data_IF_761814520957
#
_entry.id   IF_761814520957
#
_cell.length_a   1.000
_cell.length_b   1.000
_cell.length_c   1.000
_cell.angle_alpha   90.00
_cell.angle_beta   90.00
_cell.angle_gamma   90.00
#
_symmetry.space_group_name_H-M   'P 1'
#
loop_
_entity.id
_entity.type
_entity.pdbx_description
1 polymer ?
#
# COMPACT_ATOMS: atom_id res chain seq x y z
N UNK A 1 -35.18 13.11 -39.37
CA UNK A 1 -36.45 13.15 -38.95
C UNK A 1 -35.82 12.61 -36.99
N UNK A 2 -35.25 13.62 -36.08
CA UNK A 2 -34.43 13.91 -34.76
C UNK A 2 -35.37 12.81 -33.62
N UNK A 3 -34.95 12.23 -32.90
CA UNK A 3 -35.57 11.34 -32.04
C UNK A 3 -34.22 11.15 -30.90
N UNK A 4 -34.50 11.82 -30.22
CA UNK A 4 -33.44 12.21 -28.78
C UNK A 4 -33.81 10.46 -28.02
N UNK A 5 -32.81 10.47 -26.97
CA UNK A 5 -32.81 9.74 -25.75
C UNK A 5 -33.37 8.75 -25.35
N UNK A 6 -33.14 7.76 -24.30
CA UNK A 6 -32.22 8.06 -23.11
C UNK A 6 -31.34 6.60 -22.60
N UNK A 7 -30.18 7.38 -22.05
CA UNK A 7 -29.01 6.19 -21.50
C UNK A 7 -29.51 6.32 -20.29
N UNK A 8 -29.58 5.14 -19.54
CA UNK A 8 -29.51 4.68 -18.14
C UNK A 8 -28.19 4.80 -17.37
N UNK A 9 -27.72 6.00 -16.82
CA UNK A 9 -26.71 5.91 -16.00
C UNK A 9 -27.15 5.32 -14.82
N UNK A 10 -26.56 3.86 -14.18
CA UNK A 10 -26.99 3.45 -13.50
C UNK A 10 -25.10 3.63 -12.55
N UNK A 11 -25.18 5.12 -11.80
CA UNK A 11 -24.21 5.87 -10.87
C UNK A 11 -24.63 5.16 -9.67
N UNK A 12 -23.40 4.57 -9.11
CA UNK A 12 -23.44 4.26 -8.06
C UNK A 12 -23.21 5.08 -6.94
N UNK A 13 -24.05 5.49 -6.06
CA UNK A 13 -23.57 7.10 -5.47
C UNK A 13 -22.84 5.98 -3.90
N UNK A 14 -21.85 5.94 -4.27
CA UNK A 14 -20.93 6.17 -3.21
C UNK A 14 -20.84 7.40 -1.86
N UNK A 15 -22.21 7.73 -1.19
CA UNK A 15 -21.72 9.07 -0.10
C UNK A 15 -21.68 8.68 0.83
N UNK A 16 -20.23 9.08 0.81
CA UNK A 16 -19.89 9.14 2.17
C UNK A 16 -20.30 9.52 3.54
N UNK A 17 -20.16 8.24 4.50
CA UNK A 17 -20.88 8.72 5.62
C UNK A 17 -20.55 10.14 6.39
N UNK A 18 -21.62 11.38 6.59
CA UNK A 18 -21.09 12.13 6.73
C UNK A 18 -21.13 12.11 8.36
N UNK A 19 -20.09 12.65 8.96
CA UNK A 19 -19.70 12.71 10.30
C UNK A 19 -18.53 13.95 9.89
N UNK A 20 -19.38 15.09 10.80
CA UNK A 20 -19.05 16.42 10.63
C UNK A 20 -17.36 16.12 11.27
N UNK A 21 -16.64 16.84 9.98
CA UNK A 21 -15.24 17.65 10.56
C UNK A 21 -13.80 16.60 9.77
N UNK A 22 -13.72 17.10 8.71
CA UNK A 22 -12.75 16.56 7.47
C UNK A 22 -12.90 15.03 7.02
N UNK A 23 -13.15 15.43 5.51
CA UNK A 23 -12.63 13.69 4.84
C UNK A 23 -11.24 13.48 4.36
N UNK A 24 -11.61 12.55 5.33
CA UNK A 24 -10.46 11.37 5.22
C UNK A 24 -10.19 11.17 3.63
N UNK A 25 -9.76 11.77 2.68
CA UNK A 25 -9.02 10.65 1.51
C UNK A 25 -8.54 9.69 1.46
N UNK A 26 -9.27 8.16 1.35
CA UNK A 26 -8.99 7.02 1.27
C UNK A 26 -8.05 6.93 0.00
N UNK A 27 -7.42 5.76 -0.11
CA UNK A 27 -6.27 5.20 -1.13
C UNK A 27 -7.37 5.06 -2.27
N UNK A 28 -6.85 5.41 -3.16
CA UNK A 28 -7.99 5.96 -4.70
C UNK A 28 -8.70 6.91 -4.69
N UNK A 29 -8.78 7.68 -4.11
CA UNK A 29 -9.58 9.13 -3.71
C UNK A 29 -8.26 10.23 -2.95
N UNK A 30 -7.24 10.05 -3.56
CA UNK A 30 -6.16 11.13 -3.18
C UNK A 30 -5.65 11.98 -4.02
N UNK A 31 -6.27 12.97 -5.06
CA UNK A 31 -5.85 13.38 -6.06
C UNK A 31 -4.23 14.27 -5.70
N UNK A 32 -3.57 14.20 -7.02
CA UNK A 32 -1.94 14.87 -6.39
C UNK A 32 -1.80 16.11 -6.91
N UNK A 33 -1.66 16.89 -6.21
CA UNK A 33 -1.37 18.14 -5.93
C UNK A 33 -0.72 18.68 -7.40
N UNK A 34 -0.69 19.86 -7.92
CA UNK A 34 -0.11 20.13 -9.10
C UNK A 34 1.34 20.13 -8.94
N UNK A 35 2.03 20.07 -7.86
CA UNK A 35 3.59 20.36 -7.72
C UNK A 35 3.64 19.23 -7.43
N UNK A 36 3.12 17.95 -6.73
CA UNK A 36 3.22 16.68 -7.22
C UNK A 36 3.11 15.95 -8.13
N UNK A 37 2.47 16.37 -8.84
CA UNK A 37 1.89 15.98 -10.20
C UNK A 37 3.17 16.01 -11.08
N UNK A 38 3.58 17.27 -11.11
CA UNK A 38 4.59 18.18 -11.83
C UNK A 38 5.45 17.08 -11.47
N UNK A 39 6.34 17.21 -10.25
CA UNK A 39 7.54 16.51 -10.17
C UNK A 39 7.77 15.27 -10.22
N UNK A 40 6.39 14.50 -10.51
CA UNK A 40 6.52 13.13 -10.31
C UNK A 40 6.76 13.01 -11.94
N UNK A 41 5.88 13.73 -12.54
CA UNK A 41 5.83 13.48 -14.31
C UNK A 41 7.34 14.02 -14.84
N UNK A 42 7.91 14.86 -14.34
CA UNK A 42 9.56 15.15 -14.74
C UNK A 42 10.24 13.71 -13.93
N UNK A 43 10.35 13.35 -13.25
CA UNK A 43 10.97 12.22 -12.40
C UNK A 43 10.72 11.26 -13.50
N UNK A 44 9.81 10.94 -13.59
CA UNK A 44 9.36 9.41 -14.69
C UNK A 44 9.90 9.44 -15.45
N UNK A 45 10.12 10.29 -16.26
CA UNK A 45 10.83 10.72 -17.73
C UNK A 45 12.54 10.07 -17.82
N UNK A 46 13.11 10.03 -16.81
CA UNK A 46 14.56 9.79 -16.25
C UNK A 46 14.89 8.29 -16.93
N UNK A 47 15.55 8.12 -17.53
CA UNK A 47 16.01 6.87 -17.51
C UNK A 47 17.22 6.41 -16.71
N UNK A 48 17.39 5.33 -16.62
CA UNK A 48 18.23 4.88 -15.25
C UNK A 48 19.63 4.30 -15.59
N UNK A 49 20.13 4.39 -14.37
CA UNK A 49 21.52 4.60 -14.51
C UNK A 49 22.46 2.81 -14.55
N UNK A 50 23.20 2.52 -15.06
CA UNK A 50 23.44 1.27 -15.06
C UNK A 50 23.66 0.69 -13.71
N UNK A 51 24.04 0.92 -12.85
CA UNK A 51 23.33 0.71 -11.31
C UNK A 51 22.43 -0.14 -10.82
N UNK A 52 21.21 0.04 -12.07
CA UNK A 52 20.06 -0.44 -11.77
C UNK A 52 19.95 -1.58 -12.74
N UNK A 53 20.69 -2.34 -13.44
CA UNK A 53 20.20 -3.04 -14.51
C UNK A 53 21.29 -4.37 -14.49
N UNK A 54 20.91 -5.81 -14.34
CA UNK A 54 21.66 -6.13 -13.71
C UNK A 54 21.08 -7.33 -15.31
N UNK A 55 22.16 -8.59 -15.83
CA UNK A 55 21.81 -9.45 -16.93
C UNK A 55 22.16 -10.61 -16.93
N UNK A 56 21.53 -11.79 -17.85
CA UNK A 56 21.67 -12.90 -17.63
C UNK A 56 22.10 -13.60 -19.16
N UNK A 57 22.43 -14.43 -19.50
CA UNK A 57 22.54 -15.78 -20.71
C UNK A 57 20.99 -16.19 -20.62
N UNK A 58 20.01 -15.81 -21.84
CA UNK A 58 19.01 -16.51 -22.07
C UNK A 58 19.71 -17.81 -22.90
N UNK A 59 18.50 -18.56 -23.83
CA UNK A 59 18.91 -19.68 -24.56
C UNK A 59 19.23 -19.31 -25.70
N UNK A 60 20.16 -19.69 -26.50
CA UNK A 60 20.63 -18.90 -27.21
C UNK A 60 21.83 -17.67 -27.90
N UNK A 61 22.58 -17.72 -26.31
CA UNK A 61 23.29 -16.93 -25.82
C UNK A 61 23.56 -15.65 -25.96
N UNK A 62 21.85 -15.31 -26.06
CA UNK A 62 21.72 -14.09 -25.53
C UNK A 62 22.06 -13.26 -24.28
N UNK A 63 22.67 -11.98 -24.49
CA UNK A 63 22.41 -11.26 -23.28
C UNK A 63 21.02 -10.38 -23.12
N UNK A 64 20.44 -11.00 -21.97
CA UNK A 64 18.86 -10.32 -21.60
C UNK A 64 19.09 -9.38 -20.02
N UNK A 65 18.99 -7.85 -20.85
CA UNK A 65 18.53 -7.23 -19.65
C UNK A 65 17.44 -7.24 -18.54
N UNK A 66 17.49 -7.09 -17.38
CA UNK A 66 16.06 -6.93 -16.23
C UNK A 66 16.30 -6.26 -15.02
N UNK A 67 15.34 -5.31 -14.45
CA UNK A 67 15.81 -4.91 -13.37
C UNK A 67 14.84 -6.03 -12.34
N UNK A 68 15.82 -5.96 -11.02
CA UNK A 68 15.54 -6.98 -10.16
C UNK A 68 14.21 -6.84 -9.06
N UNK A 69 13.49 -7.28 -8.33
CA UNK A 69 12.29 -6.53 -8.24
C UNK A 69 12.29 -6.12 -7.05
N UNK A 70 13.35 -5.92 -6.05
CA UNK A 70 13.62 -4.94 -5.05
C UNK A 70 14.24 -3.90 -5.30
N UNK A 71 14.12 -3.37 -6.55
CA UNK A 71 14.85 -1.92 -6.90
C UNK A 71 13.71 -1.25 -7.36
N UNK A 72 12.62 -2.48 -8.08
CA UNK A 72 11.42 -1.47 -8.34
C UNK A 72 10.72 -1.60 -7.48
N UNK A 73 10.53 -2.05 -6.78
CA UNK A 73 9.47 -1.84 -5.26
C UNK A 73 10.51 -0.59 -4.60
N UNK A 74 11.74 -0.38 -4.52
CA UNK A 74 11.91 0.76 -4.14
C UNK A 74 12.03 2.33 -4.77
N UNK A 75 11.62 2.39 -6.26
CA UNK A 75 11.97 2.97 -7.16
C UNK A 75 10.67 3.57 -6.98
N UNK A 76 9.61 2.51 -6.73
CA UNK A 76 7.95 3.13 -6.37
C UNK A 76 7.44 3.64 -5.19
N UNK A 77 8.51 2.96 -4.10
CA UNK A 77 8.17 3.80 -2.50
C UNK A 77 9.12 5.47 -3.11
N UNK A 78 10.08 5.31 -3.62
CA UNK A 78 10.62 6.86 -3.36
C UNK A 78 10.22 7.79 -4.16
N UNK A 79 9.38 7.44 -5.72
CA UNK A 79 8.35 7.93 -6.77
C UNK A 79 7.05 8.28 -6.13
N UNK A 80 6.29 7.19 -5.14
CA UNK A 80 5.34 7.64 -4.95
C UNK A 80 4.67 7.59 -3.55
N UNK A 81 5.80 7.19 -2.70
CA UNK A 81 5.86 7.25 -1.17
C UNK A 81 5.35 5.76 -1.08
N UNK A 82 5.70 5.66 0.18
CA UNK A 82 4.90 3.52 0.77
C UNK A 82 3.69 3.44 0.87
N UNK A 83 2.59 4.62 0.60
CA UNK A 83 1.50 5.29 0.40
C UNK A 83 1.01 5.35 -0.32
N UNK A 84 1.42 5.99 -1.64
CA UNK A 84 1.03 6.31 -2.47
C UNK A 84 0.63 5.43 -4.17
N UNK A 85 1.26 4.42 -3.63
CA UNK A 85 1.10 3.13 -4.85
C UNK A 85 0.45 1.70 -3.79
N UNK A 86 0.01 1.04 -4.70
CA UNK A 86 -0.22 -0.47 -4.31
C UNK A 86 -0.01 -1.63 -4.96
N UNK A 87 -0.46 -2.90 -5.06
CA UNK A 87 -0.21 -3.99 -6.23
C UNK A 87 -1.33 -5.15 -5.60
N UNK A 88 -1.84 -5.88 -6.44
CA UNK A 88 -3.11 -7.03 -6.17
C UNK A 88 -3.01 -8.07 -7.52
N UNK A 89 -2.80 -8.98 -7.05
CA UNK A 89 -2.83 -10.15 -8.08
C UNK A 89 -4.48 -10.44 -7.97
N UNK A 90 -4.61 -9.84 -9.68
CA UNK A 90 -6.19 -10.24 -10.01
C UNK A 90 -6.37 -11.58 -10.55
N UNK A 91 -5.47 -11.93 -10.91
CA UNK A 91 -5.48 -13.63 -10.87
C UNK A 91 -4.58 -14.72 -11.27
N UNK A 92 -4.09 -15.04 -10.90
CA UNK A 92 -2.81 -16.64 -10.84
C UNK A 92 -3.32 -17.63 -11.48
N UNK A 93 -3.16 -18.17 -12.87
CA UNK A 93 -3.66 -19.43 -13.43
C UNK A 93 -1.53 -20.53 -13.74
N UNK A 94 -2.16 -21.41 -13.31
CA UNK A 94 -0.88 -22.63 -13.74
C UNK A 94 -1.18 -23.56 -15.09
N UNK A 95 -0.58 -23.07 -16.07
CA UNK A 95 -0.79 -22.88 -17.50
C UNK A 95 -0.30 -24.73 -17.90
N UNK A 96 0.51 -24.88 -16.74
CA UNK A 96 0.97 -26.69 -17.47
C UNK A 96 1.65 -26.90 -16.36
N UNK A 97 1.83 -28.10 -16.20
CA UNK A 97 3.35 -28.69 -14.97
C UNK A 97 3.30 -30.13 -15.86
N UNK A 98 4.49 -30.15 -16.45
CA UNK A 98 4.56 -31.27 -16.58
C UNK A 98 5.80 -32.14 -16.33
N UNK A 99 5.98 -33.95 -16.55
CA UNK A 99 6.99 -34.28 -15.95
C UNK A 99 7.62 -35.22 -17.00
N UNK A 100 8.88 -34.57 -17.48
CA UNK A 100 9.51 -35.34 -18.18
C UNK A 100 11.00 -36.07 -17.70
N UNK A 101 11.40 -37.23 -17.85
CA UNK A 101 12.40 -38.08 -17.21
C UNK A 101 12.89 -37.57 -15.98
N UNK A 102 11.83 -37.33 -14.42
CA UNK A 102 11.96 -37.57 -13.83
C UNK A 102 11.99 -36.02 -13.19
N UNK A 103 11.65 -34.95 -14.21
CA UNK A 103 12.12 -33.59 -13.79
C UNK A 103 10.50 -32.45 -14.24
N UNK A 104 10.49 -31.67 -13.48
CA UNK A 104 9.49 -30.79 -13.81
C UNK A 104 9.63 -29.24 -14.59
N UNK A 105 8.78 -29.44 -15.42
CA UNK A 105 8.51 -27.80 -16.43
C UNK A 105 6.99 -27.31 -16.00
N UNK A 106 7.32 -26.52 -15.17
CA UNK A 106 6.10 -25.62 -15.42
C UNK A 106 6.32 -23.72 -15.60
N UNK A 107 4.62 -23.56 -16.12
CA UNK A 107 4.77 -22.55 -16.46
C UNK A 107 2.99 -21.96 -15.42
N UNK A 108 3.49 -20.45 -15.28
CA UNK A 108 2.42 -19.91 -14.67
C UNK A 108 2.44 -18.59 -15.28
N UNK A 109 1.13 -17.89 -15.52
CA UNK A 109 0.71 -16.27 -15.71
C UNK A 109 0.62 -15.92 -14.54
N UNK A 110 0.25 -14.54 -13.73
CA UNK A 110 -0.20 -13.76 -13.07
C UNK A 110 -0.49 -12.55 -14.01
N UNK A 111 -1.70 -12.20 -13.45
CA UNK A 111 -2.35 -10.85 -13.74
C UNK A 111 -1.78 -9.93 -12.34
N UNK A 112 -1.20 -8.79 -12.82
CA UNK A 112 -0.96 -7.95 -11.41
C UNK A 112 -1.56 -6.26 -11.77
N UNK A 113 -2.32 -5.98 -11.27
CA UNK A 113 -2.89 -4.54 -10.93
C UNK A 113 -1.90 -4.02 -9.69
N UNK A 114 -1.62 -2.62 -10.47
CA UNK A 114 -1.02 -1.51 -9.60
C UNK A 114 -1.93 -0.21 -9.75
N UNK A 115 -2.39 0.06 -8.45
CA UNK A 115 -2.59 1.25 -8.61
C UNK A 115 -2.00 2.36 -7.69
N UNK A 116 -2.44 3.77 -8.05
CA UNK A 116 -1.91 5.04 -7.95
C UNK A 116 -2.95 5.41 -6.44
N UNK A 117 -2.50 6.46 -5.79
CA UNK A 117 -3.60 7.18 -4.69
C UNK A 117 -4.53 7.85 -5.22
N UNK A 118 -4.89 8.45 -6.40
CA UNK A 118 -5.34 8.98 -7.17
C UNK A 118 -6.18 8.17 -7.71
N UNK A 119 -6.20 6.94 -7.74
CA UNK A 119 -7.10 5.98 -8.28
C UNK A 119 -6.51 5.39 -9.75
N UNK A 120 -5.67 5.95 -10.57
CA UNK A 120 -4.96 5.19 -12.02
C UNK A 120 -4.70 3.96 -11.34
N UNK A 121 -4.64 3.45 -12.75
CA UNK A 121 -3.75 2.29 -12.40
C UNK A 121 -3.35 1.42 -14.04
N UNK A 122 -2.51 0.41 -13.98
CA UNK A 122 -1.90 -0.32 -14.69
C UNK A 122 -2.25 -1.78 -14.55
N UNK A 123 -2.11 -2.58 -15.44
CA UNK A 123 -2.60 -4.29 -15.18
C UNK A 123 -1.77 -4.46 -16.29
N UNK A 124 -0.66 -5.45 -15.94
CA UNK A 124 0.01 -6.67 -17.52
C UNK A 124 -0.09 -7.86 -16.92
N UNK A 125 0.34 -9.00 -17.55
CA UNK A 125 0.96 -10.34 -17.36
C UNK A 125 1.85 -10.22 -17.03
N UNK A 126 2.17 -11.28 -15.78
CA UNK A 126 3.91 -11.93 -15.74
C UNK A 126 3.93 -12.90 -15.85
N UNK A 127 4.99 -13.77 -15.83
CA UNK A 127 5.19 -15.13 -16.29
C UNK A 127 6.48 -15.65 -16.06
N UNK A 128 6.24 -16.66 -15.13
CA UNK A 128 6.85 -17.47 -14.09
C UNK A 128 7.25 -18.87 -14.81
N UNK A 129 8.42 -19.29 -14.80
CA UNK A 129 8.97 -20.36 -15.61
C UNK A 129 9.93 -21.39 -14.85
N UNK A 130 9.68 -22.53 -14.43
CA UNK A 130 10.62 -23.73 -14.06
C UNK A 130 10.69 -24.78 -14.72
N UNK A 131 12.18 -25.26 -14.96
CA UNK A 131 12.23 -26.56 -15.80
C UNK A 131 13.55 -26.84 -15.47
N UNK A 132 13.13 -28.11 -14.84
CA UNK A 132 14.55 -29.05 -14.62
C UNK A 132 14.96 -29.57 -13.80
N UNK A 133 13.84 -29.10 -12.41
CA UNK A 133 14.08 -29.83 -10.87
C UNK A 133 13.34 -30.82 -10.78
N UNK A 134 13.61 -31.75 -9.91
CA UNK A 134 12.97 -33.19 -9.90
C UNK A 134 12.12 -32.87 -8.36
N UNK A 135 11.77 -31.63 -7.95
CA UNK A 135 10.91 -31.33 -7.10
C UNK A 135 9.49 -30.52 -7.46
N UNK A 136 8.69 -31.33 -7.65
CA UNK A 136 7.21 -30.39 -8.16
C UNK A 136 7.09 -29.44 -7.14
N UNK A 137 7.03 -29.07 -6.15
CA UNK A 137 6.68 -28.14 -4.72
C UNK A 137 7.67 -26.94 -5.01
N UNK A 138 8.81 -27.44 -5.86
CA UNK A 138 9.80 -26.18 -5.41
C UNK A 138 10.08 -25.23 -6.92
N UNK A 139 9.45 -26.16 -7.96
CA UNK A 139 9.10 -25.62 -8.99
C UNK A 139 7.68 -25.02 -8.99
N UNK A 140 6.65 -25.18 -8.63
CA UNK A 140 5.58 -24.49 -8.45
C UNK A 140 5.84 -23.46 -7.97
N UNK A 141 6.75 -23.24 -6.53
CA UNK A 141 7.07 -22.50 -6.03
C UNK A 141 7.21 -20.99 -6.62
N UNK A 142 9.00 -21.74 -7.27
CA UNK A 142 9.54 -20.60 -8.05
C UNK A 142 8.68 -20.09 -8.66
N UNK A 143 8.04 -21.00 -9.85
CA UNK A 143 6.85 -20.63 -10.89
C UNK A 143 6.07 -19.24 -10.76
N UNK A 144 5.34 -19.69 -9.37
CA UNK A 144 4.37 -18.86 -8.92
C UNK A 144 4.97 -17.34 -8.52
N UNK A 145 5.96 -17.51 -7.83
CA UNK A 145 6.62 -16.32 -7.14
C UNK A 145 7.45 -15.56 -8.49
N UNK A 146 7.63 -16.15 -9.12
CA UNK A 146 8.74 -15.08 -10.59
C UNK A 146 7.17 -14.64 -11.65
N UNK A 147 6.55 -15.23 -11.79
CA UNK A 147 4.90 -14.57 -12.41
C UNK A 147 4.93 -13.20 -11.82
N UNK A 148 4.49 -13.59 -10.53
CA UNK A 148 3.69 -12.45 -10.27
C UNK A 148 4.89 -11.07 -9.58
N UNK A 149 5.98 -11.18 -9.72
CA UNK A 149 7.25 -10.10 -9.53
C UNK A 149 7.42 -10.07 -10.78
N UNK A 150 7.36 -10.68 -11.81
CA UNK A 150 7.41 -10.69 -13.08
C UNK A 150 5.73 -9.29 -13.57
N UNK A 151 4.80 -10.12 -13.28
CA UNK A 151 3.63 -8.91 -13.70
C UNK A 151 3.80 -7.66 -12.94
N UNK A 152 4.47 -7.53 -11.70
CA UNK A 152 4.60 -6.14 -10.77
C UNK A 152 5.23 -5.38 -11.76
N UNK A 153 6.90 -5.61 -11.98
CA UNK A 153 7.69 -5.07 -12.48
C UNK A 153 7.24 -4.52 -14.29
N UNK A 154 6.44 -5.32 -14.78
CA UNK A 154 6.00 -5.09 -16.04
C UNK A 154 4.30 -3.82 -15.65
N UNK A 155 3.77 -4.14 -14.74
CA UNK A 155 2.71 -2.88 -14.78
C UNK A 155 3.07 -1.61 -14.57
N UNK A 156 4.44 -2.03 -13.74
CA UNK A 156 5.09 -0.74 -13.02
C UNK A 156 6.10 0.21 -13.93
N UNK A 157 5.74 -0.54 -15.03
CA UNK A 157 6.94 -0.20 -16.90
C UNK A 157 6.02 0.96 -17.38
N UNK A 158 4.60 0.29 -17.05
CA UNK A 158 3.75 1.58 -17.98
C UNK A 158 4.09 3.03 -17.11
N UNK A 159 4.11 3.19 -16.43
CA UNK A 159 3.53 4.26 -15.82
C UNK A 159 5.20 5.88 -16.18
N UNK A 160 6.50 4.91 -17.00
CA UNK A 160 7.49 5.46 -17.52
C UNK A 160 9.00 5.09 -17.45
N UNK A 161 9.66 6.00 -17.46
CA UNK A 161 11.46 5.37 -17.63
C UNK A 161 11.94 5.10 -16.58
N UNK A 162 11.79 5.63 -15.65
CA UNK A 162 12.14 5.73 -14.33
C UNK A 162 11.70 4.56 -13.26
N UNK A 163 10.80 3.60 -13.66
CA UNK A 163 10.15 2.75 -13.67
C UNK A 163 10.75 1.00 -14.09
N UNK A 164 11.26 1.61 -15.38
CA UNK A 164 11.78 0.74 -16.10
C UNK A 164 11.71 0.41 -17.84
N UNK A 165 10.66 1.03 -17.67
CA UNK A 165 10.43 1.35 -19.50
C UNK A 165 11.54 1.34 -20.70
N UNK A 166 12.91 2.19 -20.51
CA UNK A 166 13.50 2.17 -20.86
C UNK A 166 14.52 1.15 -21.04
N UNK A 167 14.28 -0.09 -20.06
CA UNK A 167 15.31 -1.23 -20.70
C UNK A 167 14.84 -2.41 -22.01
N UNK A 168 13.33 -1.83 -22.63
CA UNK A 168 13.10 -2.58 -23.81
C UNK A 168 13.74 -1.11 -24.71
N UNK A 169 13.98 -0.25 -24.75
CA UNK A 169 14.52 0.77 -25.62
C UNK A 169 16.45 0.23 -25.68
N UNK A 170 16.43 -0.54 -27.05
CA UNK A 170 17.44 -1.05 -27.75
C UNK A 170 18.86 0.56 -28.11
N UNK A 171 18.27 1.54 -28.45
CA UNK A 171 19.62 2.69 -28.18
C UNK A 171 19.80 2.87 -26.48
N UNK A 172 19.09 2.54 -26.18
CA UNK A 172 19.33 3.29 -24.42
C UNK A 172 20.37 1.61 -24.09
N UNK A 173 19.86 0.42 -24.40
CA UNK A 173 20.90 -0.83 -24.10
C UNK A 173 22.08 -0.64 -24.53
N UNK A 174 22.15 0.55 -25.95
CA UNK A 174 23.36 0.14 -26.34
C UNK A 174 24.47 1.28 -26.12
N UNK A 175 23.61 2.50 -25.34
CA UNK A 175 24.28 4.05 -24.14
C UNK A 175 24.58 3.29 -23.34
N UNK A 176 24.21 2.14 -22.53
CA UNK A 176 24.49 1.64 -21.32
C UNK A 176 25.71 1.07 -21.29
N UNK A 177 25.90 0.10 -22.76
CA UNK A 177 26.88 -0.41 -23.41
C UNK A 177 28.58 -0.09 -22.97
N UNK A 178 28.47 1.21 -23.45
CA UNK A 178 29.66 1.84 -23.68
C UNK A 178 30.15 2.93 -22.16
N UNK A 179 29.06 2.63 -21.08
CA UNK A 179 29.80 3.26 -19.85
C UNK A 179 30.43 2.66 -19.17
N UNK A 180 31.68 2.40 -18.65
CA UNK A 180 32.43 2.12 -17.78
C UNK A 180 31.47 1.37 -16.96
N UNK A 181 31.94 -0.30 -16.30
CA UNK A 181 31.33 -1.27 -15.53
C UNK A 181 31.38 -0.41 -13.86
N UNK A 182 30.63 -0.46 -13.21
CA UNK A 182 30.95 0.68 -11.80
C UNK A 182 31.45 -1.15 -11.22
N UNK A 183 32.12 -0.87 -10.28
CA UNK A 183 32.20 -2.07 -8.73
C UNK A 183 30.79 -1.64 -8.13
N UNK A 184 30.45 -3.21 -7.31
CA UNK A 184 29.12 -3.00 -6.56
C UNK A 184 29.29 -2.10 -5.54
N UNK A 185 28.31 -0.86 -5.19
CA UNK A 185 28.02 -0.11 -4.15
C UNK A 185 28.32 -0.93 -2.67
N UNK A 186 29.28 -0.57 -1.91
CA UNK A 186 29.09 -1.38 -0.43
C UNK A 186 28.02 -0.47 0.53
N UNK A 187 27.47 -1.73 0.80
CA UNK A 187 25.81 -1.07 1.86
C UNK A 187 26.57 -0.66 2.95
N UNK A 188 26.42 0.39 3.12
CA UNK A 188 26.87 0.75 5.02
C UNK A 188 25.54 0.81 5.69
N UNK A 189 26.25 -0.49 6.75
CA UNK A 189 25.61 -1.17 7.63
C UNK A 189 25.42 -0.09 9.07
N UNK A 190 25.82 0.48 8.98
CA UNK A 190 25.72 1.26 10.71
C UNK A 190 24.79 2.08 11.17
N UNK A 191 23.85 2.58 9.86
CA UNK A 191 22.55 3.11 10.37
C UNK A 191 21.25 1.69 10.48
N UNK A 192 22.03 0.36 10.36
CA UNK A 192 20.95 -0.63 10.07
C UNK A 192 19.68 -0.72 11.46
N UNK A 193 18.91 -1.03 11.20
CA UNK A 193 17.53 -1.27 12.32
C UNK A 193 17.56 -2.57 13.11
N UNK A 194 18.30 -2.68 14.29
CA UNK A 194 18.21 -3.14 15.11
C UNK A 194 17.27 -4.10 15.92
N UNK A 195 16.10 -3.11 16.06
CA UNK A 195 15.01 -2.80 17.15
C UNK A 195 13.69 -3.02 16.31
N UNK A 196 12.83 -3.51 16.74
CA UNK A 196 11.84 -3.46 16.32
C UNK A 196 10.89 -1.65 15.94
N UNK A 197 11.36 -1.05 17.79
CA UNK A 197 10.54 -0.60 17.99
C UNK A 197 10.81 1.35 17.19
N UNK A 198 10.25 2.03 16.99
CA UNK A 198 10.70 3.28 15.89
C UNK A 198 9.57 4.45 16.78
N UNK A 199 10.10 5.29 17.82
CA UNK A 199 10.07 6.07 18.20
C UNK A 199 9.84 7.44 17.98
N UNK A 200 10.03 8.00 16.58
CA UNK A 200 9.28 8.67 16.01
C UNK A 200 7.99 8.51 15.19
N UNK A 201 7.83 7.27 14.99
CA UNK A 201 6.79 6.48 14.11
C UNK A 201 5.61 6.59 14.92
N UNK A 202 5.77 6.14 16.63
CA UNK A 202 4.77 5.94 17.64
C UNK A 202 4.66 7.35 17.87
N UNK A 203 5.54 8.47 18.19
CA UNK A 203 4.93 9.36 18.60
C UNK A 203 3.65 10.39 17.21
N UNK A 204 4.32 10.29 16.56
CA UNK A 204 3.63 10.58 15.27
C UNK A 204 2.11 10.11 14.76
N UNK A 205 2.34 8.65 15.39
CA UNK A 205 1.20 8.41 15.43
C UNK A 205 0.22 8.82 16.63
N UNK A 206 0.33 8.81 17.97
CA UNK A 206 -0.23 9.62 18.92
C UNK A 206 -0.65 10.66 18.94
N UNK A 207 0.18 11.50 18.59
CA UNK A 207 -0.17 12.80 18.06
C UNK A 207 -1.67 13.03 16.93
N UNK A 208 -1.43 12.12 16.00
CA UNK A 208 -2.34 12.14 14.73
C UNK A 208 -3.88 12.19 15.49
N UNK A 209 -3.95 10.68 17.06
CA UNK A 209 -5.09 10.72 17.40
C UNK A 209 -5.97 11.51 18.31
N UNK A 210 -4.78 12.47 18.94
CA UNK A 210 -5.30 13.49 19.77
C UNK A 210 -5.48 14.64 18.81
N UNK A 211 -5.39 15.03 17.67
CA UNK A 211 -5.70 16.32 16.45
C UNK A 211 -7.09 15.56 16.14
N UNK A 212 -7.25 14.44 15.81
CA UNK A 212 -8.55 14.17 15.51
C UNK A 212 -9.99 14.41 16.93
N UNK A 213 -9.34 14.16 17.72
CA UNK A 213 -10.25 14.24 19.12
C UNK A 213 -10.62 15.85 19.54
N UNK A 214 -9.03 16.41 19.32
CA UNK A 214 -9.45 17.92 19.92
C UNK A 214 -10.32 19.06 18.58
N UNK A 215 -10.53 18.18 17.43
CA UNK A 215 -11.41 18.94 16.70
C UNK A 215 -12.96 18.91 16.72
N UNK A 216 -14.05 17.75 17.42
CA UNK A 216 -14.85 17.28 18.18
C UNK A 216 -15.19 18.05 19.17
N UNK A 217 -14.74 19.51 19.27
CA UNK A 217 -16.13 20.13 20.51
C UNK A 217 -16.14 21.32 20.37
N UNK A 218 -17.46 21.68 20.40
CA UNK A 218 -18.33 22.95 20.18
C UNK A 218 -17.83 23.71 21.41
N UNK A 219 -17.21 24.79 21.32
CA UNK A 219 -17.44 26.14 22.54
C UNK A 219 -18.44 25.68 23.06
N UNK A 220 -18.80 25.54 24.24
CA UNK A 220 -20.02 26.38 25.11
C UNK A 220 -20.25 27.67 24.57
N UNK A 221 -21.28 28.21 23.80
CA UNK A 221 -21.74 29.70 23.73
C UNK A 221 -22.22 30.02 24.70
N UNK A 222 -21.21 31.27 25.61
CA UNK A 222 -21.88 31.82 26.60
C UNK A 222 -23.32 32.30 26.63
N UNK A 223 -24.40 32.04 26.93
CA UNK A 223 -25.50 32.45 26.60
C UNK A 223 -25.65 33.54 27.89
N UNK A 224 -25.46 34.41 27.63
CA UNK A 224 -25.86 36.32 28.53
C UNK A 224 -27.57 36.16 28.42
N UNK A 225 -28.11 35.75 29.89
CA UNK A 225 -29.41 35.91 30.12
C UNK A 225 -29.84 37.33 31.05
N UNK A 226 -30.61 37.79 30.79
CA UNK A 226 -31.26 39.36 31.29
C UNK A 226 -32.07 38.78 32.03
N UNK A 227 -32.19 39.48 33.11
CA UNK A 227 -33.02 39.64 34.28
C UNK A 227 -33.53 39.17 35.81
N UNK A 228 -33.05 39.81 36.46
CA UNK A 228 -33.46 39.87 37.93
C UNK A 228 -35.09 40.16 37.72
N UNK A 229 -35.75 40.01 38.67
CA UNK A 229 -36.48 40.74 40.16
C UNK A 229 -36.90 39.89 41.23
N UNK A 230 -36.01 40.87 42.50
CA UNK A 230 -36.67 40.49 43.71
C UNK A 230 -37.50 39.66 44.57
N UNK A 231 -36.79 39.12 46.13
CA UNK A 231 -37.39 38.56 47.04
C UNK A 231 -39.02 39.43 47.44
N UNK A 232 -39.58 39.41 48.85
CA UNK A 232 -38.72 38.26 50.11
C UNK A 232 -40.23 37.18 50.43
N UNK A 233 -39.60 36.47 51.38
CA UNK A 233 -39.99 36.17 52.83
C UNK A 233 -40.08 34.87 53.16
N UNK A 234 -39.32 34.76 54.02
CA UNK A 234 -40.04 33.18 55.72
C UNK A 234 -40.05 32.07 55.03
N UNK A 235 -39.55 31.02 55.78
CA UNK A 235 -39.43 30.22 57.13
C UNK A 235 -38.60 29.37 57.42
N UNK A 236 -37.73 29.15 58.54
CA UNK A 236 -37.52 27.91 59.33
C UNK A 236 -38.31 26.30 58.96
N UNK A 237 -37.48 25.40 58.99
CA UNK A 237 -37.62 24.30 60.08
C UNK A 237 -36.13 22.72 59.26
N UNK A 238 -35.64 22.86 61.12
CA UNK A 238 -34.59 22.07 61.41
C UNK A 238 -35.10 20.24 60.25
N UNK A 239 -34.36 19.61 60.19
CA UNK A 239 -33.89 18.62 60.93
C UNK A 239 -32.60 17.60 60.77
N UNK A 240 -31.71 17.06 61.15
CA UNK A 240 -30.57 16.45 61.57
C UNK A 240 -30.31 15.29 60.58
N UNK A 241 -29.14 14.84 60.22
CA UNK A 241 -27.78 14.21 59.65
C UNK A 241 -28.71 12.63 59.95
N UNK A 242 -27.69 11.59 59.30
CA UNK A 242 -27.34 10.42 59.49
C UNK A 242 -26.11 9.89 58.72
N UNK A 243 -24.72 9.78 59.52
CA UNK A 243 -23.71 9.04 58.74
C UNK A 243 -24.36 7.84 58.07
N UNK A 244 -23.61 6.81 56.89
CA UNK A 244 -22.93 5.76 57.29
C UNK A 244 -22.21 5.48 56.14
N UNK A 245 -21.29 5.24 56.42
CA UNK A 245 -19.47 4.50 56.07
C UNK A 245 -19.91 3.23 55.65
N UNK A 246 -19.64 2.72 54.14
CA UNK A 246 -18.55 1.82 53.92
C UNK A 246 -18.64 0.42 54.12
N UNK A 247 -19.36 -0.06 53.10
CA UNK A 247 -19.18 -1.53 52.84
C UNK A 247 -18.70 -2.70 51.19
N UNK A 248 -17.57 -2.92 51.28
CA UNK A 248 -17.19 -3.55 50.71
C UNK A 248 -18.36 -4.28 49.11
N UNK A 249 -17.64 -4.29 47.95
CA UNK A 249 -17.47 -5.84 47.49
C UNK A 249 -17.23 -5.81 45.99
N UNK A 250 -15.93 -6.60 45.54
CA UNK A 250 -15.72 -7.19 44.68
C UNK A 250 -16.61 -7.72 43.62
N UNK A 251 -16.77 -7.24 42.23
CA UNK A 251 -17.19 -8.79 41.16
C UNK A 251 -16.29 -8.06 40.13
N UNK A 252 -15.75 -9.56 39.91
CA UNK A 252 -14.89 -9.75 38.71
C UNK A 252 -16.22 -9.77 37.72
N UNK A 253 -16.24 -9.35 36.05
CA UNK A 253 -17.25 -9.51 35.12
C UNK A 253 -16.36 -10.20 33.91
N UNK A 254 -16.56 -11.38 33.89
CA UNK A 254 -16.46 -11.93 32.58
C UNK A 254 -16.80 -11.68 31.40
N UNK A 255 -16.43 -11.19 30.22
CA UNK A 255 -15.77 -10.33 29.09
C UNK A 255 -16.78 -11.76 27.99
N UNK A 256 -17.70 -11.73 27.49
CA UNK A 256 -18.52 -12.65 26.75
C UNK A 256 -16.91 -12.94 25.52
N UNK A 257 -16.97 -13.74 24.57
CA UNK A 257 -16.74 -13.56 23.76
C UNK A 257 -17.60 -13.79 21.93
N UNK A 258 -16.78 -12.62 21.72
CA UNK A 258 -17.26 -12.39 20.09
C UNK A 258 -16.34 -13.11 18.74
N UNK A 259 -17.01 -14.33 18.03
CA UNK A 259 -16.51 -14.29 17.05
C UNK A 259 -17.32 -13.64 15.61
N UNK A 260 -16.36 -13.88 14.38
CA UNK A 260 -17.01 -13.70 13.07
C UNK A 260 -16.89 -12.22 12.98
N UNK A 261 -15.56 -11.55 12.00
CA UNK A 261 -15.80 -11.15 11.03
C UNK A 261 -14.11 -11.10 10.69
N UNK A 262 -13.69 -11.63 9.93
CA UNK A 262 -12.13 -11.48 8.71
C UNK A 262 -12.47 -10.45 7.77
N UNK A 263 -10.92 -9.81 7.86
CA UNK A 263 -10.70 -8.78 6.54
C UNK A 263 -9.89 -9.32 5.74
N UNK A 264 -9.87 -9.15 4.53
CA UNK A 264 -9.07 -10.02 2.98
C UNK A 264 -7.65 -10.08 3.86
N UNK A 265 -7.07 -11.11 3.66
CA UNK A 265 -6.05 -11.43 3.33
C UNK A 265 -4.75 -10.38 2.75
N UNK A 266 -4.17 -9.34 2.96
CA UNK A 266 -3.30 -9.27 2.43
C UNK A 266 -1.80 -9.97 2.47
N UNK A 267 -1.68 -10.71 1.19
CA UNK A 267 -0.85 -11.30 1.17
C UNK A 267 0.83 -10.76 1.66
N UNK A 268 1.06 -10.60 2.45
CA UNK A 268 2.35 -10.50 3.10
C UNK A 268 3.80 -11.19 2.35
N UNK A 269 4.01 -11.05 0.73
CA UNK A 269 4.97 -11.93 0.14
C UNK A 269 6.10 -11.72 1.00
N UNK A 270 6.73 -12.13 1.33
CA UNK A 270 8.07 -12.41 2.35
C UNK A 270 9.07 -13.47 1.17
N UNK A 271 10.41 -12.08 0.50
CA UNK A 271 11.16 -12.72 -0.30
C UNK A 271 11.88 -13.11 0.16
N UNK A 272 12.15 -14.51 0.59
CA UNK A 272 13.28 -15.53 0.34
C UNK A 272 14.36 -15.02 -1.09
N UNK A 273 15.22 -14.34 -1.14
CA UNK A 273 16.29 -14.79 -2.09
C UNK A 273 17.04 -15.90 -2.22
N UNK A 274 16.83 -16.23 -3.27
CA UNK A 274 17.50 -17.83 -3.90
C UNK A 274 18.57 -17.07 -4.41
N UNK A 275 19.60 -16.96 -4.33
CA UNK A 275 20.51 -17.25 -4.99
C UNK A 275 20.82 -18.80 -5.87
#
# INVERSE_FOLDING_TARGET
>A
MAGAEEAVHGGCDCRPPFVGGKSVLLFGQSQYTADEYQAIQKALRQRLGPEYISSRMAGGGQKVCYIEGHRVINLANEMFGYNGWAHSVTQQNVDFVDLNNGKFYVGVCAFVRVQLKDGSYHEDVGYGVSEGLRSKALSLEKARKEAVTDGLKRALRSFGNALGNCILDKDYLKSLNRLPRQLPLEVDLTTTKREDFEPSVEQARYNSCRQDKASGLPKPQEAASPCRPSHPHDSNIKLQGAKDSSSSSWYWTQVPSLSSLAPSSVALIVFHSCT
#
